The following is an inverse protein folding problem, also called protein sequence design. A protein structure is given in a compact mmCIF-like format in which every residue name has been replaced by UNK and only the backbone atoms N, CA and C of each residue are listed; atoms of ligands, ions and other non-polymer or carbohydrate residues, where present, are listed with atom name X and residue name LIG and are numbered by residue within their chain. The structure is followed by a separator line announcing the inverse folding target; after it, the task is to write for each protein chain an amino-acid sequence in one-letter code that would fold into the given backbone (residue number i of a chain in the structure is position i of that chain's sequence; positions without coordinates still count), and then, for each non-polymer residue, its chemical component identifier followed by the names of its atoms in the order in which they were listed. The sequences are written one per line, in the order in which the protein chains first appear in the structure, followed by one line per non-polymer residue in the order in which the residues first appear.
data_IF_492106283535
#
_entry.id   IF_492106283535
#
_cell.length_a   1.000
_cell.length_b   1.000
_cell.length_c   1.000
_cell.angle_alpha   90.00
_cell.angle_beta   90.00
_cell.angle_gamma   90.00
#
_symmetry.space_group_name_H-M   'P 1'
#
loop_
_entity.id
_entity.type
_entity.pdbx_description
1 polymer ?
#
# COMPACT_ATOMS: atom_id res chain seq x y z
N UNK A 1 -15.64 -17.19 -2.48
CA UNK A 1 -16.32 -17.77 -3.31
C UNK A 1 -15.87 -17.13 -4.61
N UNK A 2 -16.11 -18.37 -5.45
CA UNK A 2 -15.93 -17.59 -6.80
C UNK A 2 -16.72 -16.58 -7.24
N UNK A 3 -17.48 -15.29 -7.57
CA UNK A 3 -18.58 -15.18 -8.44
C UNK A 3 -18.67 -15.25 -9.40
N UNK A 4 -19.83 -14.86 -9.84
CA UNK A 4 -20.43 -15.17 -10.63
C UNK A 4 -20.53 -14.92 -12.11
N UNK A 5 -18.84 -14.58 -12.53
CA UNK A 5 -18.53 -15.13 -13.91
C UNK A 5 -17.83 -16.05 -14.49
N UNK A 6 -18.88 -16.93 -15.56
CA UNK A 6 -18.46 -18.10 -16.09
C UNK A 6 -16.58 -17.47 -16.83
N UNK A 7 -15.64 -18.01 -16.49
CA UNK A 7 -14.34 -17.79 -17.13
C UNK A 7 -14.27 -19.06 -17.89
N UNK A 8 -14.20 -19.35 -18.98
CA UNK A 8 -14.03 -20.41 -20.13
C UNK A 8 -12.92 -21.78 -19.59
N UNK A 9 -13.33 -23.01 -18.74
CA UNK A 9 -12.77 -24.12 -18.37
C UNK A 9 -12.70 -24.01 -16.57
N UNK A 10 -13.27 -22.90 -16.21
CA UNK A 10 -13.20 -22.57 -14.86
C UNK A 10 -14.71 -23.54 -14.19
N UNK A 11 -14.96 -23.99 -15.02
CA UNK A 11 -16.26 -24.84 -14.56
C UNK A 11 -16.18 -25.85 -13.16
N UNK A 12 -15.12 -26.43 -13.06
CA UNK A 12 -14.51 -26.84 -11.46
C UNK A 12 -15.43 -25.86 -9.94
N UNK A 13 -15.22 -24.54 -10.52
CA UNK A 13 -15.54 -23.85 -9.35
C UNK A 13 -17.01 -23.36 -9.29
N UNK A 14 -18.07 -23.56 -10.14
CA UNK A 14 -19.08 -23.32 -9.91
C UNK A 14 -19.85 -24.32 -9.03
N UNK A 15 -20.66 -23.22 -8.10
CA UNK A 15 -21.45 -23.43 -7.58
C UNK A 15 -23.10 -23.61 -7.99
N UNK A 16 -22.70 -25.08 -7.45
CA UNK A 16 -24.55 -24.39 -8.33
C UNK A 16 -25.64 -24.13 -6.89
N UNK A 17 -25.39 -24.39 -6.04
CA UNK A 17 -26.62 -24.48 -5.05
C UNK A 17 -26.78 -22.78 -4.52
N UNK A 18 -27.55 -22.52 -3.54
CA UNK A 18 -28.33 -21.10 -2.99
C UNK A 18 -27.11 -20.51 -2.77
N UNK A 19 -26.53 -19.35 -3.30
CA UNK A 19 -25.72 -18.58 -3.36
C UNK A 19 -26.31 -17.46 -2.03
N UNK A 20 -27.31 -16.85 -1.90
CA UNK A 20 -28.17 -16.68 -0.99
C UNK A 20 -27.85 -16.91 0.45
N UNK A 21 -27.46 -18.24 0.19
CA UNK A 21 -27.97 -18.96 1.41
C UNK A 21 -26.11 -18.57 2.31
N UNK A 22 -25.30 -18.75 1.25
CA UNK A 22 -23.94 -18.73 1.53
C UNK A 22 -23.70 -17.27 2.14
N UNK A 23 -24.46 -16.23 1.40
CA UNK A 23 -24.01 -15.34 1.83
C UNK A 23 -24.37 -14.43 3.14
N UNK A 24 -25.78 -15.26 3.32
CA UNK A 24 -26.51 -15.29 4.77
C UNK A 24 -25.44 -15.84 5.94
N UNK A 25 -25.11 -17.23 5.53
CA UNK A 25 -23.86 -17.74 6.13
C UNK A 25 -22.70 -17.03 6.72
N UNK A 26 -22.26 -16.34 6.12
CA UNK A 26 -20.61 -15.21 5.83
C UNK A 26 -21.50 -14.40 6.69
N UNK A 27 -22.69 -13.70 6.69
CA UNK A 27 -23.13 -12.80 7.53
C UNK A 27 -23.27 -12.79 9.09
N UNK A 28 -23.69 -13.62 9.04
CA UNK A 28 -24.28 -14.36 10.25
C UNK A 28 -22.94 -14.64 11.46
N UNK A 29 -22.00 -15.20 10.42
CA UNK A 29 -20.73 -15.58 10.83
C UNK A 29 -19.87 -14.31 11.61
N UNK A 30 -19.55 -13.31 10.40
CA UNK A 30 -19.32 -12.26 10.61
C UNK A 30 -19.82 -11.43 11.95
N UNK A 31 -21.35 -11.32 12.25
CA UNK A 31 -21.97 -10.74 12.99
C UNK A 31 -21.68 -11.85 14.64
N UNK A 32 -21.43 -13.18 14.43
CA UNK A 32 -20.86 -13.54 16.09
C UNK A 32 -19.66 -13.19 16.14
N UNK A 33 -18.05 -12.63 15.49
CA UNK A 33 -17.47 -12.21 16.02
C UNK A 33 -17.46 -10.66 16.07
N UNK A 34 -18.30 -10.19 15.16
CA UNK A 34 -18.79 -8.71 15.82
C UNK A 34 -18.95 -8.41 17.20
N UNK A 35 -20.21 -9.27 17.39
CA UNK A 35 -20.71 -9.06 18.46
C UNK A 35 -19.82 -9.72 19.58
N UNK A 36 -18.81 -10.03 19.06
CA UNK A 36 -17.99 -11.18 20.62
C UNK A 36 -17.42 -10.10 21.15
N UNK A 37 -17.73 -9.75 22.67
CA UNK A 37 -17.28 -8.60 23.73
C UNK A 37 -15.85 -8.76 23.76
N UNK A 38 -14.87 -9.87 23.49
CA UNK A 38 -13.63 -9.97 23.25
C UNK A 38 -12.77 -9.13 22.48
N UNK A 39 -13.92 -8.36 21.64
CA UNK A 39 -13.46 -7.89 20.26
C UNK A 39 -13.48 -6.53 20.46
N UNK A 40 -13.18 -4.98 19.61
CA UNK A 40 -13.82 -4.02 19.67
C UNK A 40 -12.90 -3.29 18.31
N UNK A 41 -13.52 -2.40 17.64
CA UNK A 41 -12.79 -1.38 16.91
C UNK A 41 -12.58 -0.19 17.70
N UNK A 42 -11.09 -0.11 17.62
CA UNK A 42 -10.79 1.00 18.17
C UNK A 42 -10.70 2.36 17.73
N UNK A 43 -11.36 3.21 17.92
CA UNK A 43 -11.68 4.64 17.48
C UNK A 43 -10.93 5.32 17.62
N UNK A 44 -10.34 6.06 16.61
CA UNK A 44 -9.04 7.23 16.21
C UNK A 44 -9.69 8.27 15.81
N UNK A 45 -10.69 8.85 15.98
CA UNK A 45 -11.44 9.81 15.27
C UNK A 45 -11.20 10.80 16.14
N UNK A 46 -9.95 11.53 16.87
CA UNK A 46 -9.42 12.37 17.52
C UNK A 46 -8.48 13.06 17.22
N UNK A 47 -8.05 14.26 17.47
CA UNK A 47 -7.03 15.03 17.29
C UNK A 47 -6.91 15.35 15.73
N UNK A 48 -5.84 15.80 15.01
CA UNK A 48 -5.41 16.13 13.67
C UNK A 48 -5.23 15.18 12.85
N UNK A 49 -5.25 15.59 11.45
CA UNK A 49 -4.75 13.95 10.70
C UNK A 49 -3.51 13.04 11.07
N UNK A 50 -2.57 13.71 11.42
CA UNK A 50 -1.20 13.29 11.51
C UNK A 50 -1.68 12.14 12.57
N UNK A 51 -2.19 12.63 14.05
CA UNK A 51 -2.19 11.85 15.29
C UNK A 51 -3.59 10.68 14.80
N UNK A 52 -4.48 11.06 14.10
CA UNK A 52 -5.87 9.89 13.79
C UNK A 52 -4.79 8.92 12.98
N UNK A 53 -3.49 9.22 11.65
CA UNK A 53 -2.70 8.60 11.13
C UNK A 53 -1.71 7.67 12.38
N UNK A 54 -1.03 7.87 13.18
CA UNK A 54 -0.74 7.35 14.48
C UNK A 54 -1.32 6.64 15.22
N UNK A 55 -2.47 6.33 15.86
CA UNK A 55 -3.35 6.07 15.85
C UNK A 55 -3.63 4.76 15.52
N UNK A 56 -3.94 5.16 13.82
CA UNK A 56 -4.44 3.71 13.17
C UNK A 56 -3.21 2.96 12.54
N UNK A 57 -1.97 3.62 12.47
CA UNK A 57 -0.50 2.92 12.29
C UNK A 57 -0.65 1.84 13.64
N UNK A 58 -0.79 2.49 14.80
CA UNK A 58 -0.45 1.60 16.32
C UNK A 58 -1.69 0.87 16.57
N UNK A 59 -2.75 0.53 15.94
CA UNK A 59 -3.76 -0.94 15.70
C UNK A 59 -2.84 -1.63 14.80
N UNK A 60 -2.14 -1.57 13.88
CA UNK A 60 -1.42 -2.54 13.21
C UNK A 60 -0.02 -3.46 13.75
N UNK A 61 0.61 -2.16 14.27
CA UNK A 61 1.69 -2.72 14.27
C UNK A 61 1.68 -3.12 16.21
N UNK A 62 0.62 -3.18 17.00
CA UNK A 62 0.31 -4.01 18.15
C UNK A 62 -0.29 -4.68 18.04
N UNK A 63 -0.61 -5.69 19.33
CA UNK A 63 -1.56 -6.30 19.86
C UNK A 63 -2.60 -5.81 19.87
N UNK A 64 -4.05 -5.63 20.12
CA UNK A 64 -5.00 -4.96 20.69
C UNK A 64 -6.33 -5.59 20.69
N UNK A 65 -7.82 -4.93 20.71
CA UNK A 65 -8.65 -4.95 20.65
C UNK A 65 -9.39 -5.68 19.50
N UNK A 66 -8.35 -5.21 18.41
CA UNK A 66 -8.95 -5.32 17.10
C UNK A 66 -8.45 -6.90 16.35
N UNK A 67 -7.33 -7.38 17.39
CA UNK A 67 -6.54 -8.41 16.97
C UNK A 67 -6.80 -9.81 16.84
N UNK A 68 -7.46 -10.36 16.33
CA UNK A 68 -8.08 -11.79 15.95
C UNK A 68 -7.06 -13.02 15.80
N UNK A 69 -5.98 -12.51 14.86
CA UNK A 69 -4.93 -13.67 14.83
C UNK A 69 -3.87 -12.50 14.05
N UNK A 70 -3.00 -12.87 15.14
CA UNK A 70 -1.63 -12.31 14.36
C UNK A 70 -0.74 -13.11 14.64
N UNK A 71 0.84 -12.64 13.82
CA UNK A 71 2.55 -13.72 14.36
C UNK A 71 2.93 -12.56 14.99
N UNK A 72 3.32 -13.28 15.66
CA UNK A 72 4.21 -12.88 17.21
C UNK A 72 5.70 -13.21 16.78
N UNK A 73 6.39 -11.73 17.15
CA UNK A 73 7.72 -11.81 16.87
C UNK A 73 8.57 -11.44 18.28
N UNK A 74 9.54 -11.84 18.84
CA UNK A 74 10.42 -12.22 19.83
C UNK A 74 12.02 -11.27 19.06
N UNK A 75 12.49 -10.45 20.27
CA UNK A 75 13.99 -10.36 20.13
C UNK A 75 14.74 -10.93 20.87
N UNK A 76 15.22 -11.83 19.94
CA UNK A 76 16.32 -12.95 21.04
C UNK A 76 17.83 -12.37 19.88
N UNK A 77 18.55 -12.92 21.07
CA UNK A 77 19.83 -13.10 20.84
C UNK A 77 20.44 -13.24 19.22
N UNK A 78 21.20 -12.44 18.96
CA UNK A 78 22.37 -12.38 17.13
C UNK A 78 22.33 -13.75 16.72
N UNK A 79 22.15 -15.13 17.42
CA UNK A 79 22.23 -15.86 16.82
C UNK A 79 21.34 -16.97 16.90
N UNK A 80 20.03 -16.62 17.15
CA UNK A 80 18.46 -17.50 16.66
C UNK A 80 18.45 -16.91 15.62
N UNK A 81 17.47 -18.07 15.26
CA UNK A 81 16.76 -17.77 13.78
C UNK A 81 16.38 -17.22 13.53
N UNK A 82 16.64 -16.65 12.10
CA UNK A 82 15.97 -15.40 11.75
C UNK A 82 14.68 -15.20 11.45
N UNK A 83 13.71 -16.73 12.07
CA UNK A 83 12.17 -16.81 11.67
C UNK A 83 11.32 -16.33 12.90
N UNK A 84 12.08 -15.77 13.84
CA UNK A 84 11.56 -15.32 15.22
C UNK A 84 11.46 -13.86 15.41
N UNK A 85 12.38 -13.24 14.37
CA UNK A 85 12.32 -11.90 14.39
C UNK A 85 11.34 -11.08 13.55
N UNK A 86 10.53 -9.97 13.70
CA UNK A 86 10.20 -8.87 12.51
C UNK A 86 11.50 -8.86 11.77
N UNK A 87 11.26 -9.02 10.18
CA UNK A 87 12.25 -7.80 9.11
C UNK A 87 11.80 -7.54 8.43
N UNK A 88 10.50 -7.10 8.62
CA UNK A 88 9.56 -6.35 7.25
C UNK A 88 9.99 -4.89 7.61
N UNK A 89 10.87 -4.09 8.49
CA UNK A 89 11.50 -3.25 8.03
C UNK A 89 12.77 -3.10 7.48
N UNK A 90 13.36 -4.16 7.73
CA UNK A 90 14.95 -4.17 6.77
C UNK A 90 14.92 -4.46 5.53
N UNK A 91 13.28 -5.49 5.10
CA UNK A 91 13.15 -5.62 4.12
C UNK A 91 12.24 -4.85 2.97
N UNK A 92 11.98 -4.37 4.15
CA UNK A 92 10.80 -2.94 2.95
C UNK A 92 11.08 -1.63 3.12
N UNK A 93 11.96 -1.33 4.13
CA UNK A 93 12.28 0.25 4.62
C UNK A 93 12.84 0.80 4.21
N UNK A 94 13.44 1.87 4.55
CA UNK A 94 14.06 3.33 3.22
C UNK A 94 15.67 3.02 2.91
N UNK A 95 16.38 3.28 2.04
CA UNK A 95 17.65 2.92 2.22
C UNK A 95 18.24 3.67 3.04
N UNK A 96 18.59 4.80 3.27
CA UNK A 96 18.44 5.48 4.04
C UNK A 96 18.75 5.33 5.46
N UNK A 97 18.50 4.20 5.75
CA UNK A 97 18.41 3.33 6.81
C UNK A 97 19.52 1.96 6.73
N UNK A 98 20.09 2.23 5.75
CA UNK A 98 20.43 0.70 5.12
C UNK A 98 19.35 -0.31 4.98
N UNK A 99 18.19 -0.08 4.79
CA UNK A 99 17.15 -1.19 4.43
C UNK A 99 17.02 -1.07 2.56
N UNK A 100 16.15 -2.26 3.44
CA UNK A 100 16.62 -2.86 1.26
C UNK A 100 14.91 -2.64 0.42
N UNK A 101 14.21 -1.59 0.87
CA UNK A 101 13.31 -1.05 0.13
C UNK A 101 12.49 -2.62 -1.32
N UNK A 102 12.71 -3.29 -0.75
CA UNK A 102 11.94 -4.52 -1.38
C UNK A 102 10.99 -4.80 -1.55
N UNK A 103 9.44 -4.27 -0.80
CA UNK A 103 8.28 -4.30 -1.46
C UNK A 103 7.99 -2.10 -1.11
N UNK A 104 7.21 -1.86 -2.34
CA UNK A 104 7.35 -0.75 -3.08
C UNK A 104 5.72 -0.59 -3.44
N UNK A 105 5.07 0.34 -2.74
CA UNK A 105 3.63 0.75 -3.16
C UNK A 105 3.39 1.27 -4.93
N UNK A 106 2.60 0.79 -5.28
CA UNK A 106 2.50 0.87 -7.18
C UNK A 106 1.76 2.53 -6.64
N UNK A 107 2.11 3.30 -7.78
CA UNK A 107 1.38 4.92 -7.67
C UNK A 107 -0.11 4.79 -8.45
N UNK A 108 -0.69 3.70 -8.66
CA UNK A 108 -1.49 3.30 -8.59
C UNK A 108 -2.68 3.21 -7.39
N UNK A 109 -1.83 2.28 -6.66
CA UNK A 109 -2.18 2.49 -5.09
C UNK A 109 -2.41 2.99 -4.16
N UNK A 110 -1.84 4.26 -4.41
CA UNK A 110 -0.85 5.44 -3.32
C UNK A 110 -1.94 6.19 -3.91
N UNK A 111 -3.07 6.91 -5.44
CA UNK A 111 -3.75 7.16 -5.59
C UNK A 111 -4.94 6.66 -5.51
N UNK A 112 -5.22 5.66 -5.12
CA UNK A 112 -6.25 4.96 -4.65
C UNK A 112 -6.73 5.23 -3.22
N UNK A 113 -6.06 5.91 -2.28
CA UNK A 113 -6.54 6.42 -0.93
C UNK A 113 -7.05 8.05 -1.84
N UNK A 114 -8.13 7.85 -0.58
CA UNK A 114 -8.77 9.16 -0.65
C UNK A 114 -8.68 10.72 -0.39
N UNK A 115 -9.14 11.56 -0.88
CA UNK A 115 -8.91 13.19 -0.16
C UNK A 115 -9.72 12.95 1.17
N UNK A 116 -9.59 14.11 2.13
CA UNK A 116 -10.14 13.97 3.47
C UNK A 116 -11.41 14.66 3.09
N UNK A 117 -12.23 15.14 1.89
CA UNK A 117 -13.41 14.86 1.35
C UNK A 117 -14.09 13.76 0.73
N UNK A 118 -13.27 12.57 0.74
CA UNK A 118 -13.73 11.23 0.16
C UNK A 118 -13.60 11.33 -1.38
N UNK A 119 -12.79 12.45 -2.07
CA UNK A 119 -12.19 12.26 -3.44
C UNK A 119 -11.63 10.99 -3.91
N UNK A 120 -11.58 10.20 -4.97
CA UNK A 120 -10.28 9.83 -5.59
C UNK A 120 -9.84 10.45 -6.34
N UNK A 121 -8.55 10.67 -6.40
CA UNK A 121 -7.15 12.07 -6.64
C UNK A 121 -7.97 11.45 -8.53
N UNK A 122 -8.31 12.55 -9.13
CA UNK A 122 -8.44 12.53 -10.88
C UNK A 122 -7.28 12.68 -11.34
N UNK A 123 -6.11 13.46 -10.64
CA UNK A 123 -4.70 14.12 -11.21
C UNK A 123 -3.53 13.28 -11.38
N UNK A 124 -2.49 13.07 -12.19
CA UNK A 124 -1.57 12.18 -11.95
C UNK A 124 -2.25 10.48 -12.13
N UNK A 125 -3.00 10.28 -13.15
CA UNK A 125 -3.02 8.73 -12.98
C UNK A 125 -2.44 8.24 -14.26
N UNK A 126 -1.70 8.92 -15.11
CA UNK A 126 -0.77 8.40 -16.63
C UNK A 126 0.12 8.68 -16.51
N UNK A 127 1.35 7.92 -17.10
CA UNK A 127 2.22 8.40 -17.25
C UNK A 127 2.80 9.63 -17.88
N UNK A 128 3.34 10.16 -17.64
CA UNK A 128 3.82 11.63 -18.64
C UNK A 128 3.08 12.36 -17.86
N UNK A 129 2.01 12.68 -16.81
CA UNK A 129 1.40 13.44 -16.17
C UNK A 129 2.06 14.22 -15.24
N UNK A 130 1.79 15.64 -15.06
CA UNK A 130 2.92 16.32 -13.89
C UNK A 130 2.38 17.33 -13.28
N UNK A 131 2.26 17.79 -11.85
CA UNK A 131 1.62 18.73 -11.13
C UNK A 131 2.93 19.31 -10.46
N UNK A 132 2.92 20.79 -10.09
CA UNK A 132 3.80 20.75 -9.06
C UNK A 132 3.20 21.10 -7.62
N UNK A 133 1.42 20.75 -7.88
CA UNK A 133 0.89 20.88 -6.44
C UNK A 133 0.73 19.57 -5.68
N UNK A 134 1.10 19.60 -4.79
CA UNK A 134 2.04 18.66 -3.62
C UNK A 134 0.59 17.88 -3.38
N UNK A 135 0.47 16.28 -4.29
CA UNK A 135 -0.25 15.21 -4.23
C UNK A 135 -0.38 14.73 -3.14
N UNK A 136 0.26 14.92 -1.75
CA UNK A 136 0.50 13.92 -0.88
C UNK A 136 -0.69 14.93 0.45
N UNK A 137 -0.86 16.38 0.18
CA UNK A 137 -1.83 17.37 0.96
C UNK A 137 -2.88 16.98 1.13
N UNK A 138 -3.78 16.95 2.50
CA UNK A 138 -5.37 16.36 2.42
C UNK A 138 -5.77 15.42 1.48
N UNK A 139 -5.37 14.40 2.18
CA UNK A 139 -5.20 12.84 2.11
C UNK A 139 -6.11 12.07 3.51
N UNK A 140 -6.57 11.12 3.05
CA UNK A 140 -7.68 10.89 4.31
C UNK A 140 -6.05 10.00 5.39
N UNK A 141 -6.33 9.47 6.30
CA UNK A 141 -5.26 9.41 7.73
C UNK A 141 -5.29 8.01 7.16
N UNK A 142 -5.35 6.96 6.57
CA UNK A 142 -4.42 5.74 6.30
C UNK A 142 -3.62 5.80 5.31
N UNK A 143 -3.76 6.88 4.12
CA UNK A 143 -2.40 7.05 3.71
C UNK A 143 -1.57 7.50 4.21
N UNK A 144 -1.27 8.06 5.22
CA UNK A 144 -0.14 8.93 6.24
C UNK A 144 0.23 7.67 6.91
N UNK A 145 -0.29 7.02 7.41
CA UNK A 145 -0.07 5.38 7.91
C UNK A 145 0.13 4.65 7.44
N UNK A 146 -0.12 4.72 5.99
CA UNK A 146 0.26 3.07 5.11
C UNK A 146 1.81 3.80 4.11
N UNK A 147 1.78 4.99 3.95
CA UNK A 147 2.74 5.10 2.65
C UNK A 147 3.87 6.04 2.89
N UNK A 148 4.51 5.60 2.98
CA UNK A 148 6.17 6.23 2.76
C UNK A 148 6.21 7.31 1.14
N UNK A 149 6.54 8.43 1.35
CA UNK A 149 6.50 9.32 0.09
C UNK A 149 7.76 10.47 0.09
N UNK A 150 7.74 11.10 -0.77
CA UNK A 150 8.88 12.14 -0.54
C UNK A 150 8.56 13.11 0.32
N UNK A 151 9.32 13.52 1.28
CA UNK A 151 8.96 14.54 2.62
C UNK A 151 8.37 14.10 3.62
N UNK A 152 8.06 12.84 3.87
CA UNK A 152 7.37 12.11 5.04
C UNK A 152 8.65 11.76 6.11
N UNK A 153 7.90 11.93 6.91
CA UNK A 153 8.89 11.57 8.54
C UNK A 153 9.12 10.09 8.53
N UNK A 154 9.59 9.74 9.03
CA UNK A 154 10.01 8.53 8.81
C UNK A 154 10.94 8.22 10.01
N UNK A 155 10.54 7.77 11.31
CA UNK A 155 11.09 6.97 12.37
C UNK A 155 12.31 7.76 12.88
N UNK A 156 13.19 6.77 13.15
CA UNK A 156 14.29 7.95 14.01
C UNK A 156 15.91 7.56 13.04
N UNK A 157 16.59 8.74 12.77
CA UNK A 157 17.58 8.99 12.68
C UNK A 157 19.10 8.48 12.44
N UNK A 158 19.02 8.42 14.27
CA UNK A 158 19.98 8.09 14.94
C UNK A 158 19.83 6.69 15.82
N UNK A 159 20.91 5.84 16.33
CA UNK A 159 21.36 5.43 17.66
C UNK A 159 21.08 5.90 18.83
N UNK A 160 20.81 5.41 19.83
CA UNK A 160 20.80 5.77 21.21
C UNK A 160 21.87 6.11 21.76
N UNK A 161 23.03 5.83 21.04
CA UNK A 161 24.35 5.85 21.36
C UNK A 161 24.64 7.83 20.62
N UNK A 162 23.80 7.81 20.12
CA UNK A 162 24.14 9.40 19.40
C UNK A 162 25.23 9.16 17.85
N UNK A 163 25.44 8.12 17.69
CA UNK A 163 25.78 8.00 15.97
C UNK A 163 25.42 8.53 15.15
N UNK A 164 25.95 8.60 14.05
CA UNK A 164 25.38 9.32 12.73
C UNK A 164 24.88 7.60 12.37
N UNK A 165 24.17 7.20 12.10
CA UNK A 165 23.89 6.33 11.33
C UNK A 165 23.74 6.34 9.82
N UNK A 166 23.94 6.91 8.86
CA UNK A 166 23.89 7.12 7.50
C UNK A 166 22.98 8.93 7.48
N UNK A 167 22.45 9.04 6.28
CA UNK A 167 22.31 10.06 5.63
C UNK A 167 20.72 10.24 5.49
N UNK A 168 19.89 9.93 6.22
CA UNK A 168 18.44 10.37 5.88
C UNK A 168 18.35 11.53 6.85
N UNK A 169 18.99 12.49 6.42
CA UNK A 169 19.15 13.28 7.45
C UNK A 169 17.62 13.85 7.84
N UNK A 170 17.72 14.05 9.48
CA UNK A 170 16.25 14.51 9.70
C UNK A 170 15.15 13.48 10.24
N UNK A 171 15.45 12.35 9.50
CA UNK A 171 14.11 11.41 9.57
C UNK A 171 13.12 11.48 8.45
N UNK A 172 13.20 12.32 7.19
CA UNK A 172 12.63 12.53 6.42
C UNK A 172 13.04 11.79 4.61
N UNK A 173 11.84 11.03 4.63
CA UNK A 173 12.20 10.08 3.11
C UNK A 173 12.27 11.50 2.21
N UNK A 174 13.47 10.60 0.91
CA UNK A 174 13.85 11.84 0.05
C UNK A 174 13.63 10.62 -1.26
N UNK A 175 13.29 10.55 -2.00
CA UNK A 175 13.06 9.83 -3.56
C UNK A 175 12.89 10.64 -4.35
N UNK A 176 13.36 12.15 -4.67
CA UNK A 176 13.46 13.01 -5.80
C UNK A 176 14.97 13.28 -6.02
N UNK A 177 14.78 14.05 -6.71
CA UNK A 177 16.17 14.72 -7.83
C UNK A 177 16.27 16.09 -7.45
N UNK A 178 17.22 16.63 -6.60
CA UNK A 178 17.36 18.10 -6.48
C UNK A 178 18.13 19.28 -6.03
N UNK A 179 18.12 20.26 -6.98
CA UNK A 179 18.92 21.11 -7.25
C UNK A 179 19.71 21.67 -6.27
N UNK A 180 21.14 21.72 -5.97
CA UNK A 180 21.97 22.15 -5.39
C UNK A 180 22.69 23.34 -5.65
N UNK A 181 22.78 24.35 -5.00
CA UNK A 181 23.77 26.07 -5.11
C UNK A 181 25.58 25.60 -5.32
N UNK A 182 25.52 24.65 -4.46
CA UNK A 182 27.16 23.91 -4.35
C UNK A 182 27.39 22.28 -3.74
N UNK A 183 28.75 22.08 -4.30
CA UNK A 183 28.88 20.53 -3.63
C UNK A 183 27.71 19.69 -4.71
N UNK A 184 27.29 20.02 -5.84
CA UNK A 184 26.31 18.87 -6.55
C UNK A 184 27.53 18.25 -7.54
N UNK A 185 26.65 17.26 -8.18
CA UNK A 185 27.19 16.87 -9.33
C UNK A 185 25.54 16.85 -10.42
N UNK A 186 26.14 16.21 -11.69
CA UNK A 186 25.57 16.37 -13.17
C UNK A 186 24.66 14.96 -12.68
N UNK A 187 23.15 15.65 -11.57
CA UNK A 187 22.17 14.79 -11.69
C UNK A 187 21.10 14.51 -13.01
N UNK A 188 21.10 13.54 -13.66
CA UNK A 188 19.89 13.32 -15.16
C UNK A 188 18.39 12.47 -14.26
N UNK A 189 17.84 14.23 -13.96
CA UNK A 189 17.14 13.74 -13.66
C UNK A 189 15.54 13.02 -14.31
N UNK A 190 15.00 12.05 -14.51
CA UNK A 190 14.49 11.21 -15.20
C UNK A 190 13.15 11.28 -15.08
N UNK A 191 12.23 12.39 -16.05
CA UNK A 191 10.93 12.24 -15.66
C UNK A 191 9.70 10.82 -16.54
N UNK A 192 10.09 10.46 -17.60
CA UNK A 192 10.03 9.57 -18.18
C UNK A 192 10.49 8.90 -18.87
N UNK A 193 10.12 7.34 -19.00
CA UNK A 193 11.08 6.11 -19.51
C UNK A 193 9.93 5.51 -20.65
N UNK A 194 10.28 5.27 -21.98
CA UNK A 194 9.75 4.36 -22.63
C UNK A 194 9.40 2.52 -21.81
N UNK A 195 8.97 1.82 -22.55
CA UNK A 195 8.42 0.49 -22.53
C UNK A 195 10.16 -0.27 -22.27
N UNK A 196 10.99 0.12 -23.46
CA UNK A 196 12.68 0.13 -23.51
C UNK A 196 14.09 0.63 -22.29
N UNK A 197 12.83 1.17 -21.19
CA UNK A 197 13.93 1.82 -20.42
C UNK A 197 14.43 2.97 -21.18
N UNK A 198 14.46 3.74 -22.15
CA UNK A 198 14.55 4.65 -22.30
C UNK A 198 14.32 6.26 -22.27
N UNK A 199 14.85 6.85 -21.94
CA UNK A 199 14.40 8.28 -21.21
C UNK A 199 13.88 9.30 -22.58
N UNK A 200 12.07 9.48 -22.27
CA UNK A 200 11.28 10.10 -22.88
C UNK A 200 11.55 11.25 -22.89
N UNK A 201 11.91 11.72 -21.24
CA UNK A 201 12.03 13.10 -20.76
C UNK A 201 13.00 12.91 -20.22
N UNK A 202 14.12 13.42 -20.08
CA UNK A 202 15.15 14.28 -18.83
C UNK A 202 15.68 15.44 -18.78
N UNK A 203 16.39 15.48 -18.05
CA UNK A 203 17.04 16.81 -17.25
C UNK A 203 18.14 17.08 -16.99
N UNK A 204 19.20 17.83 -17.22
CA UNK A 204 20.23 18.06 -16.15
C UNK A 204 20.84 18.67 -15.30
N UNK A 205 21.06 18.84 -14.43
CA UNK A 205 21.25 19.95 -13.05
C UNK A 205 22.65 19.46 -12.44
N UNK A 206 23.18 20.72 -12.04
CA UNK A 206 23.43 20.29 -10.74
C UNK A 206 22.63 20.13 -9.50
N UNK A 207 22.92 18.83 -8.80
CA UNK A 207 22.40 18.74 -7.48
C UNK A 207 22.63 17.29 -6.94
N UNK A 208 21.60 16.52 -6.19
CA UNK A 208 22.17 15.62 -5.73
C UNK A 208 20.76 14.29 -6.07
N UNK A 209 20.49 13.27 -5.74
CA UNK A 209 19.98 11.81 -6.04
C UNK A 209 19.07 11.77 -4.67
N UNK A 210 18.36 11.72 -4.04
CA UNK A 210 17.68 11.06 -2.78
C UNK A 210 18.15 9.92 -2.10
N UNK A 211 18.44 9.84 -0.86
CA UNK A 211 19.19 8.82 -0.12
C UNK A 211 18.22 7.62 -0.08
N UNK A 212 16.88 7.60 -0.62
CA UNK A 212 16.01 6.33 -0.73
C UNK A 212 15.46 5.88 -1.95
N UNK A 213 16.00 6.96 -3.19
CA UNK A 213 15.54 6.37 -4.20
C UNK A 213 17.07 5.26 -4.75
N UNK A 214 17.17 4.14 -5.92
CA UNK A 214 17.54 3.14 -6.39
C UNK A 214 18.95 4.00 -6.70
N UNK A 215 19.04 5.13 -7.08
CA UNK A 215 20.15 6.03 -7.68
C UNK A 215 20.67 6.76 -6.12
N UNK A 216 20.29 6.21 -5.42
CA UNK A 216 20.70 6.60 -3.83
C UNK A 216 22.47 6.14 -3.48
N UNK A 217 23.30 6.94 -2.66
CA UNK A 217 24.21 7.30 -2.62
C UNK A 217 24.52 6.05 -1.44
N UNK A 218 23.67 5.51 -1.01
CA UNK A 218 24.43 4.63 0.43
C UNK A 218 24.76 3.11 -0.41
N UNK A 219 23.50 2.62 -1.30
CA UNK A 219 23.20 1.17 -1.40
C UNK A 219 22.23 1.52 -3.03
N UNK A 220 22.59 1.75 -3.99
CA UNK A 220 22.28 1.74 -5.23
C UNK A 220 21.14 0.68 -5.47
N UNK A 221 21.65 -0.68 -5.10
CA UNK A 221 20.68 -1.64 -5.34
C UNK A 221 19.36 -1.95 -4.22
N UNK A 222 19.13 -1.40 -3.37
CA UNK A 222 18.12 -1.18 -1.62
C UNK A 222 17.49 0.31 -2.20
N UNK A 223 17.05 0.98 -3.68
CA UNK A 223 15.95 1.75 -3.48
C UNK A 223 14.41 1.46 -3.97
N UNK A 224 13.64 1.73 -4.31
CA UNK A 224 12.35 2.21 -4.60
C UNK A 224 12.38 2.40 -6.01
N UNK A 225 11.70 1.65 -6.79
CA UNK A 225 11.73 2.44 -8.64
C UNK A 225 10.30 2.91 -8.59
N UNK A 226 9.30 2.90 -7.15
CA UNK A 226 7.97 3.65 -7.66
C UNK A 226 8.19 5.47 -7.20
N UNK A 227 9.27 5.20 -6.04
CA UNK A 227 8.97 6.72 -5.67
C UNK A 227 8.15 6.32 -4.02
N UNK A 228 7.63 5.58 -3.92
CA UNK A 228 7.23 5.20 -2.70
C UNK A 228 7.75 4.11 -1.69
N UNK A 229 7.49 3.51 -0.58
CA UNK A 229 7.62 3.06 0.19
C UNK A 229 6.18 2.49 1.44
N UNK A 230 6.61 0.98 1.76
CA UNK A 230 5.46 0.83 2.51
C UNK A 230 5.83 1.14 4.00
N UNK A 231 4.92 2.22 4.41
CA UNK A 231 5.03 1.98 6.14
C UNK A 231 4.33 1.39 6.96
N UNK A 232 3.00 0.78 6.56
CA UNK A 232 2.06 0.01 7.77
C UNK A 232 2.27 -0.80 8.52
N UNK A 233 3.25 -2.04 8.41
CA UNK A 233 3.58 -2.62 8.60
C UNK A 233 5.09 -2.49 9.34
N UNK A 234 5.53 -1.33 9.39
CA UNK A 234 7.06 -0.93 10.23
C UNK A 234 6.73 0.05 11.55
N UNK A 235 7.61 -0.48 12.35
CA UNK A 235 7.07 0.24 13.67
C UNK A 235 8.64 1.30 13.19
N UNK A 236 8.13 2.76 13.16
CA UNK A 236 8.54 3.82 12.91
C UNK A 236 9.29 4.58 14.20
N UNK A 237 9.37 4.01 15.39
CA UNK A 237 9.70 4.34 16.37
C UNK A 237 11.15 3.80 17.14
N UNK A 238 11.55 2.97 16.36
CA UNK A 238 12.97 1.72 16.26
C UNK A 238 13.61 3.17 15.44
N UNK A 239 15.10 2.77 16.36
CA UNK A 239 16.03 3.33 15.49
C UNK A 239 16.53 2.82 14.21
N UNK A 240 17.23 3.55 13.56
CA UNK A 240 17.54 3.22 11.72
C UNK A 240 18.93 1.67 11.99
N UNK A 241 19.95 1.68 13.27
CA UNK A 241 20.18 0.72 13.07
C UNK A 241 20.00 -0.62 13.90
N UNK A 242 18.47 -0.45 15.06
CA UNK A 242 18.08 -1.35 14.87
C UNK A 242 16.80 -1.81 14.37
N UNK A 243 16.28 -1.34 13.37
CA UNK A 243 15.53 -1.86 12.10
C UNK A 243 15.31 -3.61 11.76
N UNK A 244 16.43 -4.10 11.99
CA UNK A 244 16.63 -5.74 12.27
C UNK A 244 15.94 -6.54 13.48
N UNK A 245 15.34 -5.74 14.23
CA UNK A 245 15.17 -5.89 15.98
C UNK A 245 13.81 -6.27 15.96
N UNK A 246 12.85 -5.50 15.43
CA UNK A 246 11.45 -5.21 15.26
C UNK A 246 10.74 -6.38 15.75
N UNK A 247 9.96 -6.01 16.87
CA UNK A 247 8.76 -7.40 17.70
C UNK A 247 7.79 -7.24 16.84
N UNK A 248 7.30 -5.94 16.40
CA UNK A 248 5.61 -5.22 15.84
C UNK A 248 4.94 -6.72 15.84
N UNK A 249 3.81 -7.20 15.86
CA UNK A 249 3.14 -8.47 15.35
C UNK A 249 2.71 -8.07 13.77
N UNK A 250 2.79 -9.30 13.05
CA UNK A 250 1.83 -8.99 11.66
C UNK A 250 0.64 -9.39 11.95
N UNK A 251 -0.19 -8.95 11.63
CA UNK A 251 -1.64 -9.21 11.54
C UNK A 251 -1.86 -9.97 10.47
N UNK A 252 -2.86 -11.37 10.58
CA UNK A 252 -3.34 -11.96 9.69
C UNK A 252 -5.23 -12.02 9.56
N UNK A 253 -5.67 -11.68 10.91
CA UNK A 253 -7.26 -11.67 10.73
C UNK A 253 -7.46 -10.43 11.86
N UNK A 254 -7.97 -9.36 12.02
CA UNK A 254 -8.50 -8.57 12.73
C UNK A 254 -9.69 -7.75 12.40
N UNK A 255 -10.42 -7.47 13.38
CA UNK A 255 -11.84 -7.34 13.82
C UNK A 255 -12.70 -5.98 12.58
N UNK A 256 -11.95 -5.59 11.75
CA UNK A 256 -12.25 -4.43 10.75
C UNK A 256 -12.46 -5.68 9.72
N UNK A 257 -11.64 -6.90 9.41
CA UNK A 257 -11.94 -7.48 8.02
C UNK A 257 -13.55 -7.78 8.11
N UNK A 258 -14.08 -8.15 9.64
CA UNK A 258 -14.97 -9.22 9.76
C UNK A 258 -16.03 -7.72 9.13
N UNK A 259 -16.14 -6.61 9.78
CA UNK A 259 -17.02 -5.94 9.11
C UNK A 259 -16.80 -5.73 7.60
N UNK A 260 -15.78 -5.59 7.12
CA UNK A 260 -16.28 -5.40 5.87
C UNK A 260 -16.38 -7.20 4.95
N UNK A 261 -16.01 -8.13 5.89
CA UNK A 261 -17.30 -9.30 5.19
C UNK A 261 -18.55 -9.03 5.31
N UNK A 262 -19.00 -8.73 6.19
CA UNK A 262 -20.43 -8.34 6.76
C UNK A 262 -20.44 -7.69 5.75
N UNK A 263 -20.15 -6.43 5.93
CA UNK A 263 -20.99 -5.51 4.18
C UNK A 263 -20.95 -5.77 3.13
N UNK A 264 -20.26 -7.08 2.44
CA UNK A 264 -20.11 -7.72 1.46
C UNK A 264 -20.85 -8.51 0.95
N UNK A 265 -21.83 -8.82 2.60
CA UNK A 265 -22.61 -10.21 2.43
C UNK A 265 -23.62 -9.55 2.03
N UNK A 266 -23.86 -8.59 3.38
CA UNK A 266 -25.15 -7.17 3.07
C UNK A 266 -25.75 -6.77 1.56
N UNK A 267 -24.76 -6.81 1.10
CA UNK A 267 -24.77 -5.74 -0.71
C UNK A 267 -25.12 -6.59 -1.66
N UNK A 268 -24.17 -8.14 -0.96
CA UNK A 268 -24.67 -9.34 -2.30
C UNK A 268 -26.29 -9.93 -1.68
N UNK A 269 -27.02 -9.76 -0.17
CA UNK A 269 -28.15 -9.50 -0.18
C UNK A 269 -29.16 -9.23 -0.45
N UNK A 270 -28.43 -7.78 -0.86
CA UNK A 270 -29.53 -6.53 -1.25
C UNK A 270 -29.89 -6.06 -0.12
N UNK A 271 -29.23 -5.78 1.20
CA UNK A 271 -29.48 -5.11 2.51
C UNK A 271 -28.48 -4.11 2.33
N UNK A 272 -29.09 -3.37 1.34
CA UNK A 272 -27.84 -1.79 1.14
C UNK A 272 -27.65 -1.05 2.25
N UNK A 273 -28.79 -0.37 3.04
CA UNK A 273 -29.07 0.36 4.00
C UNK A 273 -28.06 -0.55 5.89
N UNK A 274 -28.04 -1.82 5.78
CA UNK A 274 -27.46 -2.51 6.44
C UNK A 274 -26.09 -2.67 6.33
N UNK A 275 -25.32 -2.30 5.23
CA UNK A 275 -24.00 -3.08 4.41
C UNK A 275 -23.04 -1.27 4.87
N UNK A 276 -23.85 -0.22 4.74
CA UNK A 276 -23.73 0.95 4.94
C UNK A 276 -23.02 0.95 6.65
N UNK A 277 -24.13 0.46 7.42
CA UNK A 277 -23.71 0.32 8.82
C UNK A 277 -22.09 -0.21 9.00
N UNK A 278 -21.69 -1.21 8.51
CA UNK A 278 -20.08 -1.67 8.52
C UNK A 278 -19.87 -1.14 7.68
N UNK A 279 -19.52 -0.49 6.61
CA UNK A 279 -18.99 0.41 6.22
C UNK A 279 -18.67 1.61 7.23
N UNK A 280 -19.43 2.31 7.49
CA UNK A 280 -19.54 3.49 8.11
C UNK A 280 -18.82 3.22 9.55
N UNK A 281 -18.78 2.03 10.12
CA UNK A 281 -18.03 1.91 11.33
C UNK A 281 -16.92 2.05 11.40
N UNK A 282 -16.07 1.39 10.00
CA UNK A 282 -14.37 1.46 9.99
C UNK A 282 -14.26 2.81 9.20
N UNK A 283 -14.99 4.01 8.31
CA UNK A 283 -14.64 4.78 7.95
C UNK A 283 -14.60 6.01 9.37
N UNK A 284 -15.99 6.04 9.90
CA UNK A 284 -16.38 6.87 11.27
C UNK A 284 -14.91 6.87 11.80
N UNK A 285 -14.59 5.82 12.53
CA UNK A 285 -13.66 5.31 13.56
C UNK A 285 -12.36 6.51 13.09
N UNK A 286 -12.14 6.82 11.67
CA UNK A 286 -11.16 7.52 11.07
C UNK A 286 -11.09 8.90 10.44
N UNK A 287 -12.57 9.32 11.00
CA UNK A 287 -13.05 10.69 10.95
C UNK A 287 -13.38 10.79 9.15
N UNK A 288 -13.92 9.36 8.57
CA UNK A 288 -13.67 9.69 7.21
C UNK A 288 -15.55 10.14 7.02
N UNK A 289 -15.85 10.32 6.12
CA UNK A 289 -17.33 10.82 5.57
C UNK A 289 -17.64 9.83 5.50
N UNK A 290 -19.47 9.62 5.68
CA UNK A 290 -20.04 8.40 5.75
C UNK A 290 -20.09 8.07 3.85
N UNK A 291 -20.65 6.93 4.07
CA UNK A 291 -20.94 6.25 2.53
C UNK A 291 -21.42 7.02 2.20
N UNK A 292 -22.84 6.97 2.24
CA UNK A 292 -23.74 7.89 1.51
C UNK A 292 -23.43 9.15 0.89
N UNK A 293 -22.81 9.77 1.52
CA UNK A 293 -22.17 11.15 1.48
C UNK A 293 -20.81 10.86 0.27
N UNK A 294 -20.05 10.03 0.88
CA UNK A 294 -18.70 10.07 -0.20
C UNK A 294 -19.51 9.48 -1.93
N UNK A 295 -19.98 8.51 -1.75
CA UNK A 295 -20.79 8.09 -3.21
C UNK A 295 -21.41 9.34 -3.80
N UNK A 296 -22.40 10.48 -3.05
CA UNK A 296 -22.96 11.39 -3.57
C UNK A 296 -21.15 12.15 -3.90
N UNK A 297 -20.11 12.73 -3.36
CA UNK A 297 -19.10 13.28 -4.04
C UNK A 297 -18.38 12.67 -5.33
N UNK A 298 -18.73 11.31 -5.10
CA UNK A 298 -17.68 11.02 -6.14
C UNK A 298 -18.51 10.77 -7.77
N UNK A 299 -20.04 10.81 -7.36
CA UNK A 299 -21.01 11.01 -8.51
C UNK A 299 -21.56 9.96 -8.84
N UNK A 300 -21.61 8.32 -7.48
CA UNK A 300 -22.13 7.38 -7.65
C UNK A 300 -23.20 7.72 -6.84
N UNK A 301 -24.64 6.58 -7.34
CA UNK A 301 -25.94 6.67 -6.77
C UNK A 301 -25.52 5.14 -5.83
N UNK A 302 -26.58 5.38 -4.70
CA UNK A 302 -26.63 4.31 -3.61
C UNK A 302 -27.82 3.17 -4.75
N UNK A 303 -26.57 2.28 -4.74
CA UNK A 303 -27.27 1.12 -5.27
C UNK A 303 -26.31 0.00 -5.71
N UNK A 304 -27.01 -1.02 -5.71
CA UNK A 304 -26.41 -2.36 -5.35
C UNK A 304 -24.40 -2.20 -5.79
N UNK A 305 -24.75 -2.18 -7.10
CA UNK A 305 -23.37 -2.05 -7.99
C UNK A 305 -22.42 -1.18 -7.22
N UNK A 306 -22.99 0.17 -7.52
CA UNK A 306 -22.21 1.24 -6.80
C UNK A 306 -21.11 0.98 -5.43
N UNK A 307 -21.97 0.48 -5.07
CA UNK A 307 -22.04 0.39 -3.18
C UNK A 307 -21.14 -1.31 -3.17
N UNK A 308 -21.09 -1.84 -3.93
CA UNK A 308 -20.26 -2.79 -4.44
C UNK A 308 -18.58 -2.45 -4.63
N UNK A 309 -18.63 -1.42 -5.93
CA UNK A 309 -17.48 -1.11 -5.90
C UNK A 309 -16.95 -0.09 -5.04
N UNK A 310 -17.47 0.42 -4.76
CA UNK A 310 -17.17 1.02 -3.16
C UNK A 310 -16.76 0.51 -1.81
N UNK A 311 -17.19 -0.62 -1.73
CA UNK A 311 -16.70 -1.65 -0.55
C UNK A 311 -15.12 -2.44 -1.04
N UNK A 312 -15.39 -2.88 -2.59
CA UNK A 312 -14.21 -3.45 -2.83
C UNK A 312 -12.64 -2.70 -3.09
N UNK A 313 -13.22 -1.10 -3.00
CA UNK A 313 -12.29 0.10 -3.16
C UNK A 313 -11.93 0.19 -1.31
N UNK A 314 -12.96 0.35 -0.55
CA UNK A 314 -12.88 0.21 0.68
C UNK A 314 -11.94 -0.87 1.79
N UNK A 315 -12.37 -2.01 1.08
CA UNK A 315 -11.33 -3.47 1.64
C UNK A 315 -10.03 -2.89 0.83
N UNK A 316 -9.65 -2.40 -0.32
CA UNK A 316 -8.28 -2.05 -0.67
C UNK A 316 -7.66 -1.35 0.26
N UNK A 317 -7.72 -0.43 0.70
CA UNK A 317 -7.24 0.68 1.51
C UNK A 317 -7.38 0.15 2.31
N UNK A 318 -8.17 -0.11 3.12
CA UNK A 318 -8.44 -0.48 4.69
C UNK A 318 -7.08 -1.58 4.93
N UNK A 319 -7.03 -3.23 4.08
CA UNK A 319 -6.75 -3.97 4.34
C UNK A 319 -5.25 -4.51 3.18
N UNK A 320 -4.50 -2.94 2.97
CA UNK A 320 -3.67 -2.63 2.42
C UNK A 320 -2.50 -3.53 3.29
N UNK A 321 -1.39 -4.40 2.26
CA UNK A 321 -0.93 -5.09 3.07
C UNK A 321 -0.61 -6.44 3.96
N UNK A 322 -1.94 -6.70 3.86
CA UNK A 322 -2.68 -7.65 4.97
C UNK A 322 -3.25 -8.39 4.10
N UNK A 323 -2.43 -8.95 2.96
CA UNK A 323 -2.56 -10.26 2.71
C UNK A 323 -4.10 -10.60 1.56
N UNK A 324 -4.71 -9.62 2.08
CA UNK A 324 -6.02 -10.15 1.61
C UNK A 324 -6.49 -10.02 -0.20
N UNK A 325 -5.78 -8.97 -0.51
CA UNK A 325 -6.08 -8.38 -2.02
C UNK A 325 -5.49 -9.42 -3.20
N UNK A 326 -4.90 -10.63 -2.60
CA UNK A 326 -4.26 -11.80 -3.63
C UNK A 326 -5.75 -12.06 -3.58
N UNK A 327 -6.67 -12.37 -2.55
CA UNK A 327 -7.68 -13.54 -2.71
C UNK A 327 -8.81 -12.72 -3.05
N UNK A 328 -8.66 -11.47 -2.90
CA UNK A 328 -9.83 -10.59 -3.38
C UNK A 328 -10.36 -10.42 -4.84
N UNK A 329 -9.27 -10.35 -5.90
CA UNK A 329 -9.21 -10.19 -6.95
C UNK A 329 -9.45 -11.28 -8.04
N UNK A 330 -9.21 -12.10 -7.06
CA UNK A 330 -9.25 -13.81 -7.56
C UNK A 330 -10.96 -13.84 -7.28
N UNK A 331 -11.61 -14.09 -5.83
CA UNK A 331 -12.55 -13.89 -5.68
C UNK A 331 -13.57 -13.63 -6.38
N UNK A 332 -13.30 -11.94 -6.52
CA UNK A 332 -14.10 -11.06 -7.63
C UNK A 332 -13.70 -11.56 -9.23
N UNK A 333 -13.08 -11.90 -9.35
CA UNK A 333 -12.92 -12.40 -10.93
C UNK A 333 -12.34 -11.61 -11.82
N UNK A 334 -11.71 -9.70 -11.16
CA UNK A 334 -11.23 -8.91 -11.35
C UNK A 334 -9.75 -9.04 -11.95
N UNK A 335 -9.68 -10.49 -11.52
CA UNK A 335 -7.83 -10.13 -12.14
C UNK A 335 -7.19 -9.71 -13.14
N UNK A 336 -8.22 -10.30 -14.36
CA UNK A 336 -7.59 -9.45 -15.66
C UNK A 336 -7.80 -8.20 -15.29
N UNK A 337 -8.22 -7.38 -15.20
CA UNK A 337 -8.29 -6.04 -15.57
C UNK A 337 -7.06 -5.46 -14.59
N UNK A 338 -7.20 -5.96 -13.37
CA UNK A 338 -5.73 -5.48 -12.17
C UNK A 338 -4.38 -5.92 -12.75
N UNK A 339 -4.26 -7.51 -13.36
CA UNK A 339 -2.76 -8.19 -13.47
C UNK A 339 -2.60 -7.80 -14.78
N UNK A 340 -3.15 -6.92 -15.82
CA UNK A 340 -2.77 -6.33 -17.11
C UNK A 340 -2.73 -4.51 -17.14
N UNK A 341 -2.81 -4.20 -15.89
CA UNK A 341 -2.27 -2.62 -15.48
C UNK A 341 -0.43 -2.80 -15.79
N UNK A 342 -0.45 -1.67 -16.30
CA UNK A 342 1.19 -1.18 -16.00
C UNK A 342 1.36 -0.70 -14.90
N UNK A 343 2.69 -1.07 -14.54
CA UNK A 343 3.61 -0.70 -13.41
C UNK A 343 3.50 0.94 -13.84
N UNK A 344 3.33 1.61 -12.38
CA UNK A 344 3.68 2.82 -12.64
C UNK A 344 4.29 3.45 -11.54
N UNK A 345 4.97 4.16 -11.52
CA UNK A 345 5.68 5.77 -10.12
C UNK A 345 5.83 7.05 -10.32
N UNK A 346 6.68 7.09 -9.47
CA UNK A 346 6.52 8.79 -9.48
C UNK A 346 8.31 9.30 -9.77
N UNK A 347 8.12 10.26 -10.49
CA UNK A 347 9.79 10.88 -10.45
C UNK A 347 9.09 12.04 -9.82
N UNK A 348 10.03 12.55 -8.69
CA UNK A 348 9.93 13.85 -7.75
C UNK A 348 11.68 14.79 -8.59
N UNK A 349 11.03 16.20 -8.28
CA UNK A 349 12.25 17.07 -9.41
C UNK A 349 11.73 18.33 -8.52
N UNK A 350 12.91 18.41 -7.33
CA UNK A 350 13.08 19.71 -6.72
C UNK A 350 14.05 20.48 -7.17
N UNK A 351 13.81 21.98 -7.60
CA UNK A 351 14.48 22.82 -8.49
C UNK A 351 14.50 24.11 -7.61
N UNK A 352 15.33 24.65 -7.04
CA UNK A 352 15.76 26.01 -6.29
C UNK A 352 14.88 27.06 -6.27
N UNK A 353 14.33 27.55 -5.44
CA UNK A 353 13.71 29.02 -5.91
C UNK A 353 14.56 29.74 -5.93
N UNK A 354 13.89 31.28 -6.77
CA UNK A 354 14.96 32.48 -7.07
C UNK A 354 15.78 32.84 -5.73
N UNK A 355 16.68 33.23 -5.38
CA UNK A 355 17.73 33.97 -4.29
C UNK A 355 17.41 32.37 -2.76
N UNK A 356 17.27 31.28 -3.14
CA UNK A 356 17.88 30.10 -2.39
C UNK A 356 18.65 28.96 -2.33
N UNK A 357 19.17 29.21 -1.06
CA UNK A 357 20.51 28.19 -1.42
C UNK A 357 20.27 26.99 -0.78
N UNK A 358 20.18 25.58 -1.20
CA UNK A 358 20.60 24.67 -0.76
C UNK A 358 21.73 23.90 -0.76
N UNK A 359 21.90 23.21 0.78
CA UNK A 359 24.11 22.91 0.95
C UNK A 359 23.23 20.88 1.10
N UNK A 360 24.65 20.48 1.37
CA UNK A 360 24.45 19.20 1.81
C UNK A 360 24.35 18.98 3.32
N UNK A 361 23.65 18.32 3.87
CA UNK A 361 22.63 17.22 3.76
C UNK A 361 21.43 17.66 3.03
N UNK A 362 20.60 17.32 1.94
CA UNK A 362 19.85 17.84 1.43
C UNK A 362 18.22 17.51 2.86
N UNK A 363 17.48 18.17 2.84
CA UNK A 363 15.95 18.30 3.57
C UNK A 363 15.67 18.38 2.86
N UNK A 364 13.96 17.67 2.40
CA UNK A 364 13.05 17.98 2.27
C UNK A 364 12.49 19.83 2.26
N UNK A 365 11.90 20.01 1.62
CA UNK A 365 11.54 21.59 2.13
C UNK A 365 11.15 22.41 1.12
N UNK A 366 9.86 22.73 0.86
CA UNK A 366 8.82 22.99 0.07
C UNK A 366 9.43 24.85 0.27
N UNK A 367 9.76 25.70 1.50
CA UNK A 367 10.39 26.46 1.36
C UNK A 367 11.31 27.20 0.45
N UNK A 368 12.15 26.09 0.42
CA UNK A 368 13.29 26.09 -0.91
C UNK A 368 12.95 26.32 -2.01
N UNK A 369 12.58 25.00 -2.12
CA UNK A 369 11.82 24.58 -3.82
C UNK A 369 11.01 24.53 -4.25
N UNK A 370 11.02 24.55 -5.40
CA UNK A 370 9.54 24.53 -6.23
C UNK A 370 9.67 23.11 -6.76
N UNK A 371 8.70 21.84 -6.13
CA UNK A 371 8.83 20.77 -6.46
C UNK A 371 7.61 20.37 -8.06
N UNK A 372 8.39 19.60 -8.88
CA UNK A 372 7.49 18.88 -9.39
C UNK A 372 7.80 17.32 -9.28
N UNK A 373 6.30 16.54 -9.34
CA UNK A 373 5.92 15.48 -9.55
C UNK A 373 5.31 14.78 -11.15
N UNK A 374 6.11 13.93 -11.50
CA UNK A 374 5.54 13.51 -12.55
C UNK A 374 5.35 12.01 -12.68
N UNK A 375 4.50 11.34 -12.93
CA UNK A 375 4.02 9.75 -13.66
C UNK A 375 4.79 9.06 -14.15
N UNK A 376 6.09 8.20 -13.66
CA UNK A 376 6.58 7.17 -14.37
C UNK A 376 6.06 5.92 -15.35
N UNK A 377 6.05 5.50 -16.18
CA UNK A 377 5.85 4.52 -16.82
C UNK A 377 7.23 3.28 -16.17
N UNK A 378 6.71 2.64 -16.12
CA UNK A 378 7.74 1.32 -15.02
C UNK A 378 7.58 -0.54 -15.87
N UNK A 379 7.40 0.01 -16.79
CA UNK A 379 6.85 -1.26 -17.46
C UNK A 379 8.19 -2.19 -17.96
N UNK A 380 9.57 -1.40 -18.40
CA UNK A 380 10.77 -1.81 -18.34
C UNK A 380 11.04 -2.63 -16.90
N UNK A 381 10.79 -2.22 -15.62
CA UNK A 381 10.65 -3.42 -14.36
C UNK A 381 10.21 -4.86 -14.46
N UNK A 382 9.10 -4.06 -14.52
CA UNK A 382 7.68 -4.93 -14.69
C UNK A 382 6.86 -5.58 -15.80
N UNK A 383 6.93 -6.42 -17.17
CA UNK A 383 5.70 -6.38 -17.57
C UNK A 383 5.04 -6.86 -17.40
N UNK A 384 3.88 -6.45 -16.52
CA UNK A 384 2.44 -7.48 -16.31
C UNK A 384 1.19 -7.94 -17.14
N UNK A 385 1.41 -8.92 -16.82
CA UNK A 385 0.23 -9.76 -18.26
C UNK A 385 -0.07 -10.99 -17.24
N UNK A 386 -1.75 -10.68 -17.33
CA UNK A 386 -2.35 -11.69 -16.57
C UNK A 386 -2.82 -12.66 -17.52
N UNK A 387 -2.83 -14.13 -17.43
CA UNK A 387 -3.22 -15.33 -18.26
C UNK A 387 -4.34 -16.01 -17.15
N UNK A 388 -5.69 -16.67 -17.52
CA UNK A 388 -6.15 -17.00 -17.26
C UNK A 388 -6.10 -18.02 -15.52
N UNK A 389 -5.22 -19.14 -16.45
CA UNK A 389 -4.84 -19.82 -15.92
C UNK A 389 -3.87 -19.65 -14.28
N UNK A 390 -3.61 -18.27 -14.17
CA UNK A 390 -3.02 -17.48 -13.10
C UNK A 390 -4.24 -17.61 -11.71
N UNK A 391 -5.75 -18.23 -12.27
CA UNK A 391 -6.66 -18.19 -10.98
C UNK A 391 -6.11 -19.68 -10.19
N UNK A 392 -5.20 -20.21 -10.75
CA UNK A 392 -4.67 -21.81 -9.99
C UNK A 392 -3.32 -21.42 -9.95
N UNK A 393 -2.47 -22.35 -9.19
CA UNK A 393 -1.56 -22.76 -9.36
C UNK A 393 -1.47 -24.13 -9.89
N UNK A 394 -0.54 -24.27 -10.89
CA UNK A 394 -0.02 -25.74 -11.45
C UNK A 394 0.06 -26.39 -9.94
N UNK A 395 -0.70 -27.74 -9.95
CA UNK A 395 -0.20 -29.20 -9.20
C UNK A 395 0.89 -30.00 -9.97
N UNK A 396 2.21 -29.85 -8.85
CA UNK A 396 3.77 -30.28 -9.36
C UNK A 396 3.26 -31.17 -10.37
N UNK A 397 4.25 -31.31 -11.19
CA UNK A 397 4.22 -32.70 -12.15
C UNK A 397 4.78 -33.75 -11.67
N UNK A 398 5.07 -33.87 -10.83
CA UNK A 398 5.55 -35.49 -9.62
C UNK A 398 4.56 -35.20 -8.87
N UNK A 399 3.36 -35.04 -8.63
CA UNK A 399 2.23 -35.22 -7.91
C UNK A 399 1.46 -35.84 -8.77
N UNK A 400 1.10 -35.53 -10.28
CA UNK A 400 0.15 -36.01 -11.43
C UNK A 400 1.13 -37.28 -11.47
N UNK A 401 1.92 -37.40 -12.01
CA UNK A 401 2.51 -38.92 -12.46
C UNK A 401 2.61 -39.89 -11.54
N UNK A 402 2.86 -39.55 -9.81
CA UNK A 402 2.17 -40.00 -9.10
C UNK A 402 1.09 -40.97 -8.56
N UNK A 403 0.85 -40.10 -8.99
CA UNK A 403 -1.56 -40.45 -8.80
C UNK A 403 -1.75 -39.85 -10.37
N UNK A 404 -2.34 -41.31 -10.73
CA UNK A 404 -2.68 -40.39 -12.09
C UNK A 404 -4.07 -40.04 -12.43
N UNK A 405 -4.86 -40.28 -11.12
CA UNK A 405 -6.21 -39.84 -10.44
C UNK A 405 -6.31 -38.45 -10.83
N UNK A 406 -5.37 -37.74 -10.21
CA UNK A 406 -4.90 -36.15 -10.09
C UNK A 406 -5.02 -35.89 -11.24
N UNK A 407 -6.39 -34.60 -11.41
CA UNK A 407 -6.81 -33.66 -12.28
C UNK A 407 -5.57 -32.36 -12.63
N UNK A 408 -4.98 -32.44 -13.23
CA UNK A 408 -4.40 -30.78 -13.55
C UNK A 408 -5.46 -30.12 -13.30
N UNK A 409 -4.82 -28.71 -12.67
CA UNK A 409 -5.78 -27.09 -12.53
C UNK A 409 -5.64 -27.04 -14.43
N UNK A 410 -7.15 -26.39 -14.65
CA UNK A 410 -7.63 -25.50 -15.89
C UNK A 410 -6.39 -25.07 -16.41
N UNK A 411 -5.73 -25.27 -17.76
CA UNK A 411 -4.71 -24.67 -18.68
C UNK A 411 -3.55 -24.63 -18.16
N UNK A 412 -3.38 -25.59 -17.52
CA UNK A 412 -1.59 -26.19 -17.31
C UNK A 412 -1.71 -27.50 -17.73
N UNK A 413 -2.96 -27.80 -18.91
CA UNK A 413 -2.79 -29.51 -19.42
C UNK A 413 -1.38 -29.60 -20.19
#
# INVERSE_FOLDING_TARGET
MFADRTVNKLECNQYTGDRQALYQQALDAAKDVINDSNYSLIDCNAGTIKEIAEKFHNIIITNNEETIWSKQYVNKDLNADNWVRNRVALLHGPNGYHNWAGTAPTHDLVMAFETEEGKIPNTLLKPGESTTENPYMNREPRFYATIGYDGAEWGRPRASDGAVFDATPLGNLQFGYYELSEGGNNVNAIYSVDDDNNPIKQEKFNGMVGVDTRMGQIENWNGTYTGYLEKKLIDGSVAANEHNFQTCPMPYIRLAEMYLIAAEACIELNKLDEAVIYIDAIRGRIGRPDTKATLAVRGQTFNQSDLREFLRHERRVELTYEHSRYYDIRRWMIAPEIGNKKLTGVSIVGRLKPGKTASLPYVHDEEVYNYTWTVLNLNYIEKRKWDNKMYFAPIKLEETLRNPAIIQNPYYE
#
